data_IF_621410160036
#
_entry.id   IF_621410160036
#
_cell.length_a   1.000
_cell.length_b   1.000
_cell.length_c   1.000
_cell.angle_alpha   90.00
_cell.angle_beta   90.00
_cell.angle_gamma   90.00
#
_symmetry.space_group_name_H-M   'P 1'
#
loop_
_entity.id
_entity.type
_entity.pdbx_description
1 polymer ?
#
# COMPACT_ATOMS: atom_id res chain seq x y z
N UNK A 1 -2.16 12.93 -0.94
CA UNK A 1 -2.55 12.60 0.02
C UNK A 1 -1.53 13.46 1.33
N UNK A 2 -1.68 14.59 1.67
CA UNK A 2 -1.21 15.15 2.51
C UNK A 2 0.59 13.88 2.83
N UNK A 3 1.56 14.35 3.50
CA UNK A 3 2.70 13.53 4.21
C UNK A 3 1.97 13.41 5.41
N UNK A 4 2.60 11.86 5.41
CA UNK A 4 2.02 11.57 6.81
C UNK A 4 3.08 12.16 7.76
N UNK A 5 3.84 12.88 7.70
CA UNK A 5 5.14 13.30 8.14
C UNK A 5 4.21 14.51 9.40
N UNK A 6 3.24 15.24 9.27
CA UNK A 6 2.46 15.75 9.41
C UNK A 6 1.29 15.44 10.69
N UNK A 7 1.36 14.30 10.73
CA UNK A 7 0.31 13.72 11.82
C UNK A 7 1.08 13.04 13.08
N UNK A 8 0.51 13.18 14.02
CA UNK A 8 1.05 12.36 15.07
C UNK A 8 1.31 11.04 15.01
N UNK A 9 2.05 10.17 16.01
CA UNK A 9 2.65 9.18 15.99
C UNK A 9 1.60 8.31 15.97
N UNK A 10 0.86 8.43 16.70
CA UNK A 10 -0.33 7.15 16.82
C UNK A 10 -1.16 7.34 15.67
N UNK A 11 -1.61 8.54 14.80
CA UNK A 11 -2.22 8.39 13.28
C UNK A 11 -1.51 7.83 12.41
N UNK A 12 0.00 8.20 12.68
CA UNK A 12 0.53 7.43 11.38
C UNK A 12 1.00 5.52 11.86
N UNK A 13 1.00 5.63 12.38
CA UNK A 13 1.03 3.67 13.38
C UNK A 13 0.12 3.08 12.60
N UNK A 14 -1.31 3.79 12.56
CA UNK A 14 -2.75 3.20 12.26
C UNK A 14 -2.67 3.06 10.40
N UNK A 15 -2.32 4.07 10.03
CA UNK A 15 -2.80 4.32 8.76
C UNK A 15 -1.74 4.70 7.40
N UNK A 16 -0.24 4.86 7.97
CA UNK A 16 1.07 5.44 7.15
C UNK A 16 1.51 4.14 6.63
N UNK A 17 2.12 3.80 5.29
CA UNK A 17 2.24 2.60 4.51
C UNK A 17 1.20 2.30 3.83
N UNK A 18 0.09 2.12 4.32
CA UNK A 18 -1.34 1.73 3.32
C UNK A 18 -1.72 1.92 2.38
N UNK A 19 -1.56 1.40 1.00
CA UNK A 19 -2.16 1.85 -0.24
C UNK A 19 -3.23 0.82 -0.69
N UNK A 20 -4.63 1.45 -0.49
CA UNK A 20 -5.51 0.34 -1.34
C UNK A 20 -5.59 0.22 -2.82
N UNK A 21 -5.95 -1.08 -2.96
CA UNK A 21 -5.73 -1.60 -4.61
C UNK A 21 -7.44 -1.17 -5.33
N UNK A 22 -7.90 -1.39 -6.37
CA UNK A 22 -8.51 -0.87 -7.13
C UNK A 22 -10.17 -1.38 -6.34
N UNK A 23 -9.85 -2.53 -5.76
CA UNK A 23 -11.18 -2.86 -4.61
C UNK A 23 -11.83 -2.06 -3.52
N UNK A 24 -10.76 -1.39 -3.15
CA UNK A 24 -11.31 0.14 -2.39
C UNK A 24 -11.41 -0.86 -0.68
N UNK A 25 -10.51 -2.05 -0.67
CA UNK A 25 -10.51 -2.54 1.11
C UNK A 25 -9.69 -1.36 1.93
N UNK A 26 -10.12 -1.88 3.49
CA UNK A 26 -9.67 -1.17 4.37
C UNK A 26 -9.22 -1.56 5.48
N UNK A 27 -8.49 -3.05 5.31
CA UNK A 27 -7.56 -3.32 5.60
C UNK A 27 -6.40 -3.74 4.63
N UNK A 28 -5.20 -3.95 5.30
CA UNK A 28 -4.24 -4.34 4.02
C UNK A 28 -4.36 -5.58 3.33
N UNK A 29 -4.03 -5.11 2.16
CA UNK A 29 -3.96 -6.39 0.67
C UNK A 29 -3.48 -7.54 0.90
N UNK A 30 -3.20 -8.60 1.34
CA UNK A 30 -2.52 -10.04 1.33
C UNK A 30 -2.18 -10.18 0.05
N UNK A 31 -1.14 -10.76 -0.29
CA UNK A 31 -0.35 -10.78 -1.66
C UNK A 31 0.28 -12.09 -1.29
N UNK A 32 -0.24 -13.58 -1.49
CA UNK A 32 0.26 -14.68 -1.14
C UNK A 32 0.94 -15.07 -2.57
N UNK A 33 1.66 -14.38 -3.11
CA UNK A 33 2.46 -14.90 -4.58
C UNK A 33 3.73 -14.40 -3.92
N UNK A 34 5.25 -15.45 -4.64
CA UNK A 34 6.60 -14.93 -4.61
C UNK A 34 6.86 -14.40 -5.87
N UNK A 35 5.90 -14.07 -6.87
CA UNK A 35 6.60 -13.45 -7.74
C UNK A 35 5.44 -12.75 -8.83
N UNK A 36 5.82 -11.64 -9.42
CA UNK A 36 4.56 -10.74 -9.93
C UNK A 36 5.39 -10.84 -11.83
N UNK A 37 4.00 -10.08 -12.45
CA UNK A 37 4.04 -10.31 -13.93
C UNK A 37 4.83 -9.16 -14.30
N UNK A 38 5.52 -8.95 -15.43
CA UNK A 38 6.01 -7.76 -16.39
C UNK A 38 4.84 -7.96 -17.49
N UNK A 39 4.92 -6.59 -17.59
CA UNK A 39 4.24 -5.93 -18.75
C UNK A 39 4.74 -6.24 -20.65
N UNK A 40 5.92 -6.71 -20.30
CA UNK A 40 6.74 -7.26 -21.42
C UNK A 40 7.91 -7.95 -21.50
N UNK A 41 8.45 -8.29 -22.14
CA UNK A 41 10.33 -8.80 -21.82
C UNK A 41 11.16 -8.29 -21.89
N UNK A 42 11.21 -7.10 -22.23
CA UNK A 42 12.12 -5.43 -22.38
C UNK A 42 12.20 -4.71 -21.00
N UNK A 43 10.94 -4.89 -19.71
CA UNK A 43 11.02 -4.43 -18.89
C UNK A 43 12.06 -5.27 -17.52
#
# INVERSE_FOLDING_TARGET
MPDYDEFNFETRAVRAGQRRTGEGEHSEAIFPTSSYVFGSAAE
#
